data_IF_941056344798
#
_entry.id   IF_941056344798
#
_cell.length_a   1.000
_cell.length_b   1.000
_cell.length_c   1.000
_cell.angle_alpha   90.00
_cell.angle_beta   90.00
_cell.angle_gamma   90.00
#
_symmetry.space_group_name_H-M   'P 1'
#
loop_
_entity.id
_entity.type
_entity.pdbx_description
1 polymer ?
#
# COMPACT_ATOMS: atom_id res chain seq x y z
N UNK A 1 -3.44 -12.33 -11.25
CA UNK A 1 -2.57 -11.42 -10.72
C UNK A 1 -1.44 -12.07 -10.11
N UNK A 2 0.01 -12.05 -9.49
CA UNK A 2 0.63 -12.02 -8.55
C UNK A 2 0.29 -11.24 -7.21
N UNK A 3 0.75 -11.37 -5.69
CA UNK A 3 0.33 -10.59 -5.39
C UNK A 3 1.86 -10.90 -4.21
N UNK A 4 2.26 -9.86 -3.76
CA UNK A 4 3.58 -9.44 -2.74
C UNK A 4 2.98 -8.37 -1.34
N UNK A 5 3.43 -9.31 0.24
CA UNK A 5 3.57 -8.78 1.00
C UNK A 5 4.56 -8.26 1.26
N UNK A 6 4.59 -6.86 1.39
CA UNK A 6 5.90 -6.17 1.94
C UNK A 6 6.03 -5.38 3.25
N UNK A 7 6.51 -6.08 4.19
CA UNK A 7 7.47 -5.04 5.80
C UNK A 7 7.86 -3.94 5.04
N UNK A 8 6.86 -2.59 4.96
CA UNK A 8 6.71 -1.44 4.48
C UNK A 8 8.44 -0.64 5.35
N UNK A 9 8.22 -1.02 6.59
CA UNK A 9 9.43 -0.14 7.48
C UNK A 9 11.17 -1.23 7.48
N UNK A 10 11.49 -2.82 7.44
CA UNK A 10 12.38 -3.61 6.44
C UNK A 10 12.37 -3.13 5.47
N UNK A 11 11.54 -3.14 4.47
CA UNK A 11 11.55 -3.05 2.95
C UNK A 11 11.82 -4.42 2.90
N UNK A 12 11.74 -5.63 3.46
CA UNK A 12 11.49 -7.16 2.98
C UNK A 12 10.25 -7.60 2.56
N UNK A 13 10.68 -8.55 1.57
CA UNK A 13 9.53 -9.28 0.94
C UNK A 13 9.16 -10.43 1.93
N UNK A 14 7.59 -9.74 2.44
CA UNK A 14 7.68 -11.44 3.48
C UNK A 14 6.83 -12.38 3.01
N UNK A 15 6.11 -12.33 1.84
CA UNK A 15 5.26 -13.20 1.32
C UNK A 15 5.18 -13.09 -0.03
N UNK A 16 5.68 -13.97 -1.37
CA UNK A 16 5.37 -13.89 -2.67
C UNK A 16 4.24 -14.99 -3.15
N UNK A 17 3.36 -14.70 -3.54
CA UNK A 17 2.30 -15.43 -4.48
C UNK A 17 2.35 -15.54 -6.30
N UNK A 18 3.06 -16.00 -6.96
CA UNK A 18 3.16 -15.78 -8.20
C UNK A 18 2.13 -16.85 -9.19
N UNK A 19 0.57 -16.55 -9.94
CA UNK A 19 -0.39 -17.08 -10.02
C UNK A 19 0.34 -16.98 -11.85
N UNK A 20 -0.41 -18.51 -12.04
CA UNK A 20 -0.55 -18.28 -13.64
C UNK A 20 -1.36 -17.36 -14.32
N UNK A 21 -0.43 -16.76 -15.49
CA UNK A 21 -1.14 -15.82 -16.16
C UNK A 21 -0.96 -16.15 -17.79
N UNK A 22 -2.51 -16.15 -18.11
CA UNK A 22 -2.90 -16.66 -19.53
C UNK A 22 -2.42 -16.31 -20.61
N UNK A 23 -2.57 -14.77 -20.38
CA UNK A 23 -2.67 -13.81 -21.17
C UNK A 23 -2.08 -12.45 -20.88
N UNK A 24 -1.64 -11.80 -22.01
CA UNK A 24 -1.61 -10.57 -21.69
C UNK A 24 -1.51 -9.32 -22.99
N UNK A 25 -1.88 -8.12 -22.31
CA UNK A 25 -2.28 -7.26 -23.70
C UNK A 25 -0.77 -6.35 -24.30
N UNK A 26 -0.48 -6.51 -25.25
CA UNK A 26 0.14 -5.64 -26.26
C UNK A 26 -0.73 -4.48 -27.27
N UNK A 27 0.10 -3.57 -27.21
CA UNK A 27 0.20 -2.36 -28.18
C UNK A 27 0.16 -2.77 -29.29
N UNK A 28 -0.55 -3.03 -30.55
CA UNK A 28 -0.06 -3.30 -31.84
C UNK A 28 0.47 -2.08 -32.11
N UNK A 29 0.76 -2.35 -33.43
CA UNK A 29 1.65 -1.44 -34.88
C UNK A 29 0.90 0.04 -34.92
N UNK A 30 -0.69 -0.83 -35.04
CA UNK A 30 -1.39 0.21 -35.35
C UNK A 30 -2.00 1.06 -34.15
N UNK A 31 -1.58 1.38 -33.10
CA UNK A 31 -2.11 1.85 -31.72
C UNK A 31 -3.20 1.05 -31.07
N UNK A 32 -4.14 -0.16 -31.27
CA UNK A 32 -4.55 -0.63 -30.61
C UNK A 32 -3.94 -1.49 -29.47
N UNK A 33 -5.11 -2.24 -28.50
CA UNK A 33 -4.42 -3.25 -28.17
C UNK A 33 -4.73 -4.18 -28.20
N UNK A 34 -4.09 -5.62 -28.19
CA UNK A 34 -4.44 -6.68 -28.77
C UNK A 34 -4.29 -7.98 -27.61
N UNK A 35 -5.11 -8.83 -27.09
CA UNK A 35 -4.99 -9.92 -25.98
C UNK A 35 -3.55 -10.96 -26.94
N UNK A 36 -2.83 -11.49 -26.62
CA UNK A 36 -1.58 -12.47 -27.17
C UNK A 36 -1.91 -13.46 -25.50
N UNK A 37 -1.40 -14.51 -25.77
CA UNK A 37 -0.99 -15.84 -25.30
C UNK A 37 0.28 -15.13 -24.49
N UNK A 38 0.46 -15.63 -23.65
CA UNK A 38 1.59 -16.21 -23.01
C UNK A 38 2.17 -17.68 -22.97
N UNK A 39 3.96 -17.84 -23.58
CA UNK A 39 4.05 -19.18 -23.82
C UNK A 39 4.37 -19.44 -21.97
N UNK A 40 4.24 -21.03 -21.53
CA UNK A 40 4.47 -21.30 -20.55
C UNK A 40 5.11 -20.95 -19.28
N UNK A 41 6.54 -20.91 -19.93
CA UNK A 41 7.10 -20.00 -19.28
C UNK A 41 7.37 -18.58 -18.35
N UNK A 42 6.65 -17.85 -19.28
CA UNK A 42 6.32 -16.28 -19.18
C UNK A 42 4.98 -16.55 -18.06
N UNK A 43 4.13 -17.36 -18.49
CA UNK A 43 2.87 -17.24 -17.82
C UNK A 43 2.73 -17.82 -16.15
N UNK A 44 4.27 -18.61 -15.97
CA UNK A 44 4.47 -19.15 -14.78
C UNK A 44 5.66 -18.30 -14.04
N UNK A 45 6.04 -16.98 -14.59
CA UNK A 45 6.82 -16.16 -13.87
C UNK A 45 6.54 -15.24 -13.18
N UNK A 46 7.32 -14.66 -12.00
CA UNK A 46 7.30 -13.40 -11.62
C UNK A 46 7.15 -12.02 -12.33
N UNK A 47 5.91 -11.46 -12.65
CA UNK A 47 5.83 -10.02 -13.06
C UNK A 47 6.59 -9.20 -12.98
N UNK A 48 7.40 -8.71 -12.02
CA UNK A 48 8.28 -7.94 -10.93
C UNK A 48 9.23 -8.41 -10.33
N UNK A 49 10.54 -7.44 -10.28
CA UNK A 49 11.51 -8.23 -10.20
C UNK A 49 11.71 -7.48 -8.78
N UNK A 50 12.62 -7.99 -7.91
CA UNK A 50 12.52 -7.29 -6.62
C UNK A 50 13.09 -5.98 -6.49
N UNK A 51 14.05 -5.68 -6.76
CA UNK A 51 14.15 -4.11 -7.34
C UNK A 51 12.96 -3.21 -7.68
N UNK A 52 12.09 -3.74 -8.47
CA UNK A 52 10.73 -2.75 -9.32
C UNK A 52 10.13 -3.12 -7.92
N UNK A 53 9.88 -3.89 -7.67
CA UNK A 53 8.64 -4.11 -6.24
C UNK A 53 9.45 -3.11 -4.88
N UNK A 54 10.66 -3.26 -4.40
CA UNK A 54 11.06 -2.40 -3.59
C UNK A 54 11.13 -0.93 -4.19
N UNK A 55 10.78 -0.51 -5.59
CA UNK A 55 10.60 0.59 -5.93
C UNK A 55 8.98 1.35 -5.61
N UNK A 56 8.80 0.12 -6.04
CA UNK A 56 7.24 0.45 -5.62
C UNK A 56 6.62 1.22 -3.98
N UNK A 57 7.06 0.20 -3.87
CA UNK A 57 6.97 0.52 -2.15
C UNK A 57 7.49 1.29 -1.53
N UNK A 58 8.77 2.43 -2.03
CA UNK A 58 9.07 3.35 -2.11
C UNK A 58 8.63 4.83 -2.49
N UNK A 59 7.70 4.55 -3.36
CA UNK A 59 6.98 5.60 -4.13
C UNK A 59 5.36 5.23 -3.04
N UNK A 60 5.29 4.31 -2.93
CA UNK A 60 3.51 3.89 -1.89
C UNK A 60 4.34 4.82 -0.42
N UNK A 61 5.31 4.76 0.28
CA UNK A 61 5.63 5.29 1.34
C UNK A 61 5.60 6.53 1.11
N UNK A 62 6.34 7.09 -0.01
CA UNK A 62 6.69 8.70 -0.45
C UNK A 62 4.69 9.02 -0.34
N UNK A 63 4.00 8.73 -1.10
CA UNK A 63 2.54 8.77 -1.25
C UNK A 63 1.64 9.26 0.05
N UNK A 64 2.04 7.81 1.14
CA UNK A 64 1.80 7.80 2.50
C UNK A 64 1.89 9.02 3.52
N UNK A 65 3.26 9.65 3.29
CA UNK A 65 4.41 10.82 3.51
C UNK A 65 3.13 12.12 3.26
N UNK A 66 3.27 12.03 1.74
CA UNK A 66 2.55 13.38 1.76
C UNK A 66 1.61 13.49 1.77
N UNK A 67 0.36 12.65 1.61
CA UNK A 67 -0.78 12.89 2.19
C UNK A 67 -1.06 11.98 3.70
N UNK A 68 -0.52 11.80 4.72
CA UNK A 68 -0.73 11.76 5.64
C UNK A 68 -1.30 10.57 6.42
N UNK A 69 -1.83 9.75 5.26
CA UNK A 69 -2.55 8.97 5.58
C UNK A 69 -2.63 7.47 4.47
N UNK A 70 -2.36 6.48 4.80
CA UNK A 70 -2.56 4.92 4.04
C UNK A 70 -3.04 5.85 2.52
N UNK A 71 -2.36 5.15 1.66
CA UNK A 71 -2.88 4.91 0.05
C UNK A 71 -2.81 4.31 -0.69
N UNK A 72 -3.90 4.06 -1.57
CA UNK A 72 -3.89 2.95 -2.51
C UNK A 72 -3.65 3.97 -4.15
N UNK A 73 -2.30 2.82 -4.83
CA UNK A 73 -1.65 3.48 -5.62
C UNK A 73 -1.85 2.65 -6.48
N UNK A 74 -1.91 3.57 -8.11
CA UNK A 74 -1.77 2.65 -9.39
C UNK A 74 -0.22 2.96 -9.61
N UNK A 75 0.33 2.00 -10.53
CA UNK A 75 1.78 2.60 -10.84
C UNK A 75 2.28 1.96 -11.83
N UNK A 76 2.87 2.07 -13.01
CA UNK A 76 3.36 1.41 -13.77
C UNK A 76 4.59 1.09 -14.07
N UNK A 77 5.87 0.54 -14.57
CA UNK A 77 7.05 0.11 -14.99
C UNK A 77 7.36 0.21 -16.19
N UNK A 78 7.20 1.31 -16.63
CA UNK A 78 8.12 2.63 -18.21
C UNK A 78 9.51 1.42 -18.62
N UNK A 79 10.06 0.93 -19.59
CA UNK A 79 10.55 0.51 -20.19
C UNK A 79 11.95 1.49 -20.89
N UNK A 80 11.34 2.62 -21.31
CA UNK A 80 11.72 3.59 -21.89
C UNK A 80 13.25 4.30 -20.68
N UNK A 81 12.36 4.14 -19.30
CA UNK A 81 13.61 4.91 -18.36
C UNK A 81 14.34 4.00 -17.60
N UNK A 82 15.60 4.48 -16.98
CA UNK A 82 16.04 3.79 -16.60
C UNK A 82 15.96 3.24 -15.30
N UNK A 83 16.56 1.89 -15.09
CA UNK A 83 16.70 1.05 -14.15
C UNK A 83 16.78 1.97 -12.76
N UNK A 84 15.43 1.36 -11.77
CA UNK A 84 15.47 2.53 -10.44
C UNK A 84 14.71 4.00 -10.91
N UNK A 85 14.22 4.46 -11.69
CA UNK A 85 13.64 5.25 -11.82
C UNK A 85 12.19 4.96 -12.49
N UNK A 86 12.34 3.76 -13.60
CA UNK A 86 11.41 3.27 -14.02
C UNK A 86 10.27 2.63 -13.47
N UNK A 87 9.75 3.27 -12.20
CA UNK A 87 8.50 2.56 -11.62
C UNK A 87 8.26 4.34 -11.33
N UNK A 88 6.71 4.26 -11.79
CA UNK A 88 6.00 5.74 -12.19
C UNK A 88 4.79 5.47 -11.38
N UNK A 89 4.22 6.71 -10.72
CA UNK A 89 2.94 6.81 -10.10
C UNK A 89 1.74 7.40 -11.41
N UNK A 90 1.10 6.53 -10.98
CA UNK A 90 -0.28 7.07 -12.09
C UNK A 90 -1.47 7.79 -11.27
N UNK A 91 -1.87 6.90 -10.13
CA UNK A 91 -2.80 7.51 -9.18
C UNK A 91 -2.40 6.94 -8.00
N UNK A 92 -3.14 8.29 -7.10
CA UNK A 92 -3.10 8.11 -5.50
C UNK A 92 -4.05 8.69 -4.72
N UNK A 93 -5.02 7.34 -4.20
CA UNK A 93 -6.23 7.71 -3.42
C UNK A 93 -6.03 7.42 -2.18
N UNK A 94 -6.80 8.16 -1.24
CA UNK A 94 -6.60 7.28 0.31
C UNK A 94 -7.18 5.96 0.47
N UNK A 95 -6.72 5.39 0.97
CA UNK A 95 -6.97 4.01 1.09
C UNK A 95 -8.10 4.16 2.62
N UNK A 96 -9.35 3.12 1.93
CA UNK A 96 -10.86 2.51 2.22
C UNK A 96 -11.16 1.80 3.58
N UNK A 97 -10.73 0.99 3.03
CA UNK A 97 -10.90 -0.80 3.38
C UNK A 97 -10.51 -0.58 5.01
N UNK A 98 -9.38 -0.09 5.53
CA UNK A 98 -9.00 -0.58 6.37
C UNK A 98 -9.21 0.52 7.63
N UNK A 99 -9.68 1.87 7.10
CA UNK A 99 -10.00 3.10 8.26
C UNK A 99 -11.79 3.16 8.31
N UNK A 100 -11.95 2.38 7.77
CA UNK A 100 -13.84 2.00 7.76
C UNK A 100 -13.73 0.98 8.85
N UNK A 101 -13.07 -0.39 9.02
CA UNK A 101 -12.73 -1.03 10.25
C UNK A 101 -12.42 -1.11 11.18
N UNK A 102 -11.43 0.45 11.51
CA UNK A 102 -10.61 0.72 12.91
C UNK A 102 -12.40 1.75 13.53
N UNK A 103 -12.86 2.29 12.66
CA UNK A 103 -14.05 3.27 12.76
C UNK A 103 -15.25 1.48 13.36
N UNK A 104 -15.59 1.17 12.97
CA UNK A 104 -16.48 0.29 13.67
C UNK A 104 -15.78 -0.79 14.72
N UNK A 105 -14.84 -0.84 15.22
CA UNK A 105 -14.48 -1.56 16.07
C UNK A 105 -14.23 -0.30 17.61
N UNK A 106 -14.46 0.56 17.49
CA UNK A 106 -14.43 1.53 18.03
C UNK A 106 -16.15 1.91 18.64
N UNK A 107 -17.31 1.57 18.09
CA UNK A 107 -18.78 1.75 18.42
C UNK A 107 -18.94 1.05 19.24
N UNK A 108 -17.97 -0.62 19.93
CA UNK A 108 -18.41 -1.30 20.65
C UNK A 108 -17.95 -0.84 22.04
N UNK A 109 -17.21 0.27 22.12
CA UNK A 109 -16.66 0.27 23.79
C UNK A 109 -17.37 1.86 24.56
N UNK A 110 -18.64 1.78 24.41
CA UNK A 110 -19.29 2.63 25.69
C UNK A 110 -18.90 2.91 26.72
N UNK A 111 -17.63 3.11 27.07
CA UNK A 111 -17.23 3.31 28.57
C UNK A 111 -15.61 4.33 28.25
N UNK A 112 -15.17 4.84 27.48
CA UNK A 112 -14.16 5.68 27.35
C UNK A 112 -14.01 6.99 27.88
N UNK A 113 -15.26 7.25 28.02
CA UNK A 113 -15.45 8.80 28.24
C UNK A 113 -15.24 9.48 29.71
N UNK A 114 -15.31 8.47 30.55
CA UNK A 114 -15.04 8.43 32.07
C UNK A 114 -13.52 8.47 32.46
N UNK A 115 -12.76 7.82 31.40
CA UNK A 115 -11.46 7.66 31.46
C UNK A 115 -10.63 8.56 30.98
N UNK A 116 -10.75 9.56 29.82
CA UNK A 116 -10.05 10.48 29.25
C UNK A 116 -10.40 11.91 29.96
N UNK A 117 -11.91 12.19 30.57
CA UNK A 117 -11.93 12.96 31.42
C UNK A 117 -11.35 12.78 33.17
N UNK A 118 -10.80 11.61 33.48
CA UNK A 118 -10.40 11.61 34.64
C UNK A 118 -8.85 11.59 34.24
N UNK A 119 -8.25 11.90 33.22
CA UNK A 119 -6.92 11.88 33.04
C UNK A 119 -6.92 13.57 32.78
N UNK A 120 -8.02 14.21 32.21
CA UNK A 120 -7.59 15.24 31.80
C UNK A 120 -7.85 16.43 33.19
N UNK A 121 -9.12 15.82 33.94
CA UNK A 121 -8.81 16.10 35.77
C UNK A 121 -7.86 16.05 36.15
N UNK A 122 -7.28 15.22 36.22
CA UNK A 122 -5.74 14.33 36.76
C UNK A 122 -4.28 15.66 36.59
N UNK A 123 -4.64 15.88 35.02
CA UNK A 123 -3.36 16.85 34.75
C UNK A 123 -3.45 18.10 34.51
N UNK A 124 -4.52 18.42 35.08
CA UNK A 124 -5.52 20.20 35.13
C UNK A 124 -5.31 20.65 36.49
N UNK A 125 -5.52 19.60 37.60
CA UNK A 125 -5.08 20.03 38.87
C UNK A 125 -4.33 19.53 39.90
N UNK A 126 -2.97 19.85 39.45
CA UNK A 126 -1.46 19.46 39.96
C UNK A 126 -1.67 19.87 41.47
N UNK A 127 -2.07 20.85 42.12
CA UNK A 127 -2.10 21.31 43.36
C UNK A 127 -3.25 20.73 44.47
N UNK A 128 -3.26 19.43 45.07
CA UNK A 128 -3.94 19.22 46.27
C UNK A 128 -2.96 18.41 47.05
N UNK A 129 -1.84 18.85 47.08
CA UNK A 129 -1.02 18.08 48.34
C UNK A 129 -1.87 18.42 49.72
N UNK A 130 -2.34 17.37 49.91
CA UNK A 130 -2.98 17.34 51.43
C UNK A 130 -1.83 16.94 52.67
N UNK A 131 -1.69 18.10 53.52
CA UNK A 131 -0.78 18.70 54.99
C UNK A 131 -1.21 16.83 55.07
#
# INVERSE_FOLDING_TARGET
PDNYLIDKVLMEIGQRKVSVKEMEFKLSDHDSVERAELDEERAKSPSLTDAQIKAIVKLAKLAEKHYGCPQDIEWAVDADLPEGSNVVLLQSRPETVWSKKTRSTSQGAQSSGDFMASIVSTLMNPLHTKK
#
